data_IF_706964129448
#
_entry.id   IF_706964129448
#
_cell.length_a   1.000
_cell.length_b   1.000
_cell.length_c   1.000
_cell.angle_alpha   90.00
_cell.angle_beta   90.00
_cell.angle_gamma   90.00
#
_symmetry.space_group_name_H-M   'P 1'
#
loop_
_entity.id
_entity.type
_entity.pdbx_description
1 polymer ?
#
# COMPACT_ATOMS: atom_id res chain seq x y z
N UNK A 1 10.41 8.04 20.18
CA UNK A 1 10.41 9.42 19.70
C UNK A 1 9.09 9.77 18.80
N UNK A 2 8.28 10.47 18.86
CA UNK A 2 7.03 10.38 18.16
C UNK A 2 6.72 11.99 17.79
N UNK A 3 6.84 12.19 16.55
CA UNK A 3 6.54 13.40 15.61
C UNK A 3 5.30 14.07 16.32
N UNK A 4 5.38 15.20 16.52
CA UNK A 4 4.46 15.88 16.82
C UNK A 4 3.76 17.30 15.97
N UNK A 5 3.00 17.42 15.41
CA UNK A 5 2.06 18.66 14.30
C UNK A 5 0.92 19.28 15.64
N UNK A 6 1.73 19.43 16.11
CA UNK A 6 0.75 20.41 18.04
C UNK A 6 -0.25 21.40 16.88
N UNK A 7 -1.90 20.79 17.60
CA UNK A 7 -2.84 22.00 16.70
C UNK A 7 -2.93 21.70 15.35
N UNK A 8 -2.53 20.56 14.65
CA UNK A 8 -3.20 20.37 13.44
C UNK A 8 -3.67 19.33 12.67
N UNK A 9 -5.15 19.56 12.36
CA UNK A 9 -5.59 18.49 11.97
C UNK A 9 -5.44 17.33 11.23
N UNK A 10 -5.47 15.74 11.55
CA UNK A 10 -4.89 14.65 10.98
C UNK A 10 -4.55 14.85 9.49
N UNK A 11 -5.83 15.68 8.86
CA UNK A 11 -6.11 15.53 7.41
C UNK A 11 -5.00 16.24 6.69
N UNK A 12 -4.81 17.45 7.28
CA UNK A 12 -3.84 18.25 7.09
C UNK A 12 -2.51 17.65 7.33
N UNK A 13 -2.18 17.06 8.33
CA UNK A 13 -1.22 16.28 8.36
C UNK A 13 -0.41 15.33 7.34
N UNK A 14 -1.76 14.49 6.73
CA UNK A 14 -1.74 13.74 5.91
C UNK A 14 -1.59 14.16 4.66
N UNK A 15 -2.33 15.20 3.97
CA UNK A 15 -1.91 15.62 2.72
C UNK A 15 -0.91 16.56 2.82
N UNK A 16 -0.55 16.95 3.75
CA UNK A 16 1.19 17.93 3.85
C UNK A 16 2.28 16.03 3.22
N UNK A 17 2.25 15.60 4.62
CA UNK A 17 3.06 14.00 4.05
C UNK A 17 3.00 13.67 2.71
N UNK A 18 1.59 13.65 2.37
CA UNK A 18 1.78 12.72 1.01
C UNK A 18 1.65 14.04 -0.46
N UNK A 19 1.93 15.17 -0.45
CA UNK A 19 2.38 16.40 -0.73
C UNK A 19 4.12 16.02 -1.19
N UNK A 20 4.73 15.95 0.23
CA UNK A 20 5.99 15.93 0.44
C UNK A 20 6.54 14.12 -0.24
N UNK A 21 6.00 13.49 0.12
CA UNK A 21 6.33 11.92 -0.66
C UNK A 21 6.11 12.18 -2.08
N UNK A 22 5.26 12.78 -2.22
CA UNK A 22 5.49 12.44 -4.04
C UNK A 22 6.25 13.70 -4.80
N UNK A 23 6.11 14.67 -4.07
CA UNK A 23 7.40 15.83 -4.79
C UNK A 23 9.48 15.78 -4.66
N UNK A 24 9.16 14.35 -3.42
CA UNK A 24 10.73 14.03 -3.42
C UNK A 24 11.09 12.97 -4.00
N UNK A 25 10.20 11.83 -4.46
CA UNK A 25 9.77 11.16 -5.41
C UNK A 25 9.87 9.95 -4.07
N UNK A 26 9.64 10.01 -3.00
CA UNK A 26 9.60 9.13 -2.28
C UNK A 26 8.59 8.14 -2.28
N UNK A 27 7.50 8.33 -2.77
CA UNK A 27 6.03 7.56 -3.16
C UNK A 27 6.70 6.96 -4.70
N UNK A 28 7.43 7.20 -5.46
CA UNK A 28 8.14 6.29 -6.06
C UNK A 28 9.17 5.58 -6.11
N UNK A 29 9.90 5.97 -4.91
CA UNK A 29 10.73 4.70 -4.37
C UNK A 29 10.31 3.49 -3.93
N UNK A 30 9.24 3.56 -3.36
CA UNK A 30 8.24 2.60 -2.27
C UNK A 30 7.22 1.83 -3.55
N UNK A 31 6.86 2.70 -4.43
CA UNK A 31 6.25 2.07 -5.50
C UNK A 31 6.90 1.15 -5.93
N UNK A 32 8.57 1.27 -6.41
CA UNK A 32 9.51 0.68 -7.21
C UNK A 32 9.98 -0.72 -5.93
N UNK A 33 9.90 -0.11 -4.96
CA UNK A 33 10.27 -1.14 -4.02
C UNK A 33 9.76 -2.33 -3.80
N UNK A 34 7.95 -1.82 -3.46
CA UNK A 34 6.71 -3.13 -3.68
C UNK A 34 7.07 -3.60 -5.22
N UNK A 35 7.52 -3.05 -6.33
CA UNK A 35 6.82 -3.72 -7.85
C UNK A 35 8.45 -4.72 -8.08
N UNK A 36 9.16 -4.46 -7.52
CA UNK A 36 10.55 -5.51 -7.27
C UNK A 36 10.59 -6.47 -6.27
N UNK A 37 10.15 -6.51 -4.98
CA UNK A 37 10.04 -7.42 -3.68
C UNK A 37 9.47 -8.76 -4.49
N UNK A 38 10.04 -9.88 -3.92
CA UNK A 38 9.56 -11.20 -4.59
C UNK A 38 8.13 -12.12 -3.78
N UNK A 39 8.30 -11.59 -1.93
CA UNK A 39 6.84 -11.38 -1.24
C UNK A 39 5.51 -10.68 -2.13
N UNK A 40 5.78 -9.70 -2.51
CA UNK A 40 4.77 -8.74 -3.66
C UNK A 40 4.12 -9.46 -5.00
N UNK A 41 5.52 -10.34 -5.45
CA UNK A 41 5.57 -10.46 -6.72
C UNK A 41 4.76 -12.12 -6.25
N UNK A 42 4.89 -12.65 -5.46
CA UNK A 42 4.31 -14.72 -4.72
C UNK A 42 2.73 -13.53 -4.47
N UNK A 43 2.37 -12.54 -3.71
CA UNK A 43 1.31 -12.20 -3.52
C UNK A 43 0.44 -11.95 -4.29
N UNK A 44 0.90 -11.25 -5.70
CA UNK A 44 0.16 -11.04 -7.20
C UNK A 44 -0.15 -12.31 -7.64
N UNK A 45 0.38 -13.20 -7.54
CA UNK A 45 0.30 -14.80 -7.94
C UNK A 45 -0.53 -15.08 -7.34
N UNK A 46 -0.91 -15.16 -5.88
CA UNK A 46 -1.90 -15.40 -5.32
C UNK A 46 -3.46 -14.72 -5.55
N UNK A 47 -3.45 -13.71 -5.82
CA UNK A 47 -4.25 -12.65 -5.99
C UNK A 47 -4.80 -13.36 -7.42
N UNK A 48 -4.23 -13.24 -8.89
CA UNK A 48 -3.88 -13.98 -10.04
C UNK A 48 -4.91 -15.43 -9.84
N UNK A 49 -4.29 -15.75 -8.92
CA UNK A 49 -4.99 -17.83 -8.38
C UNK A 49 -6.52 -17.30 -7.71
N UNK A 50 -7.18 -16.26 -6.99
CA UNK A 50 -8.27 -16.05 -6.82
C UNK A 50 -9.26 -15.57 -7.77
N UNK A 51 -8.75 -15.07 -8.44
CA UNK A 51 -9.63 -14.84 -9.65
C UNK A 51 -9.71 -15.69 -10.65
N UNK A 52 -9.04 -16.45 -11.02
CA UNK A 52 -9.55 -17.93 -12.03
C UNK A 52 -10.11 -19.10 -10.83
N UNK A 53 -10.12 -18.86 -9.28
CA UNK A 53 -10.58 -19.78 -9.05
C UNK A 53 -12.39 -19.44 -9.32
N UNK A 54 -12.71 -18.33 -8.89
CA UNK A 54 -13.81 -17.12 -8.89
C UNK A 54 -14.58 -17.54 -10.67
N UNK A 55 -13.39 -17.50 -11.60
CA UNK A 55 -13.40 -17.59 -13.04
C UNK A 55 -14.56 -18.69 -12.94
N UNK A 56 -13.74 -19.98 -12.81
CA UNK A 56 -13.78 -21.63 -12.82
C UNK A 56 -14.93 -21.92 -11.99
N UNK A 57 -15.24 -21.38 -10.95
CA UNK A 57 -16.73 -21.19 -9.82
C UNK A 57 -18.27 -20.46 -10.93
N UNK A 58 -17.84 -19.60 -11.26
CA UNK A 58 -18.82 -18.64 -11.38
C UNK A 58 -19.46 -19.02 -13.06
N UNK A 59 -18.52 -19.15 -13.84
CA UNK A 59 -18.06 -18.85 -15.22
C UNK A 59 -17.93 -17.43 -15.64
N UNK A 60 -17.10 -17.06 -17.11
CA UNK A 60 -16.56 -15.78 -17.11
C UNK A 60 -17.89 -15.20 -18.02
N UNK A 61 -18.88 -15.42 -18.10
CA UNK A 61 -19.95 -14.60 -18.78
C UNK A 61 -21.01 -14.03 -17.26
N UNK A 62 -20.81 -14.16 -16.41
CA UNK A 62 -21.61 -14.33 -15.18
C UNK A 62 -20.35 -12.99 -14.33
N UNK A 63 -19.37 -13.03 -15.12
CA UNK A 63 -18.59 -11.48 -13.61
C UNK A 63 -18.12 -10.13 -14.71
N UNK A 64 -18.08 -9.32 -13.84
CA UNK A 64 -17.10 -7.95 -14.44
C UNK A 64 -16.24 -8.20 -13.37
N UNK A 65 -15.07 -7.16 -13.98
CA UNK A 65 -13.92 -6.76 -13.28
C UNK A 65 -14.77 -6.15 -11.90
N UNK A 66 -15.09 -5.26 -11.47
CA UNK A 66 -15.66 -4.62 -10.71
C UNK A 66 -16.46 -5.76 -9.39
N UNK A 67 -17.09 -7.06 -10.01
CA UNK A 67 -17.73 -7.97 -9.33
C UNK A 67 -16.44 -8.50 -8.57
N UNK A 68 -15.25 -9.12 -9.34
CA UNK A 68 -14.35 -9.72 -9.24
C UNK A 68 -13.71 -9.03 -7.94
N UNK A 69 -13.01 -7.64 -8.18
CA UNK A 69 -12.94 -7.10 -7.17
C UNK A 69 -13.51 -6.96 -6.08
N UNK A 70 -14.86 -6.48 -5.92
CA UNK A 70 -15.56 -6.81 -4.81
C UNK A 70 -15.80 -8.43 -4.10
N UNK A 71 -15.32 -8.74 -4.81
CA UNK A 71 -15.36 -10.37 -4.33
C UNK A 71 -13.82 -10.64 -3.61
N UNK A 72 -12.92 -10.06 -4.00
CA UNK A 72 -11.56 -10.54 -4.02
C UNK A 72 -10.52 -9.82 -3.05
N UNK A 73 -10.95 -8.60 -2.50
CA UNK A 73 -10.17 -7.30 -2.66
C UNK A 73 -10.01 -7.82 -0.45
N UNK A 74 -10.86 -7.56 -0.05
CA UNK A 74 -11.11 -8.09 1.06
C UNK A 74 -10.16 -8.85 1.48
N UNK A 75 -10.02 -9.98 1.31
CA UNK A 75 -8.98 -11.62 1.44
C UNK A 75 -7.82 -11.00 0.42
N UNK A 76 -7.66 -10.47 -0.30
CA UNK A 76 -6.48 -10.07 -0.91
C UNK A 76 -5.48 -8.63 0.08
N UNK A 77 -6.32 -7.94 0.70
CA UNK A 77 -5.59 -7.09 1.77
C UNK A 77 -4.99 -7.62 2.63
N UNK A 78 -5.38 -8.56 3.63
CA UNK A 78 -5.36 -9.14 4.86
C UNK A 78 -4.26 -10.44 4.46
N UNK A 79 -4.12 -10.94 3.02
CA UNK A 79 -2.94 -11.40 2.83
C UNK A 79 -1.35 -11.14 2.13
N UNK A 80 -1.83 -9.56 2.61
CA UNK A 80 -0.35 -8.86 2.38
C UNK A 80 1.21 -9.24 3.38
N UNK A 81 1.65 -10.00 2.97
CA UNK A 81 2.95 -10.09 3.69
C UNK A 81 3.43 -9.33 4.90
N UNK A 82 3.36 -9.59 6.18
CA UNK A 82 3.61 -8.11 6.91
C UNK A 82 4.69 -7.82 7.09
N UNK A 83 5.80 -8.69 6.34
CA UNK A 83 7.76 -8.38 6.35
C UNK A 83 7.61 -7.14 5.54
N UNK A 84 7.02 -6.88 4.50
CA UNK A 84 6.10 -5.77 2.90
C UNK A 84 5.69 -4.62 3.50
N UNK A 85 4.76 -4.88 4.41
CA UNK A 85 3.99 -3.72 5.42
C UNK A 85 4.87 -3.16 6.64
N UNK A 86 5.94 -4.19 7.27
CA UNK A 86 6.76 -3.38 8.11
C UNK A 86 7.57 -3.10 7.54
N UNK A 87 8.13 -2.93 6.47
CA UNK A 87 9.23 -2.29 5.80
C UNK A 87 8.74 -1.49 5.36
N UNK A 88 7.46 -0.94 4.25
CA UNK A 88 7.10 0.11 3.79
C UNK A 88 6.86 1.50 5.34
N UNK A 89 6.01 0.51 6.08
CA UNK A 89 6.47 1.46 7.39
C UNK A 89 7.79 2.14 8.05
N UNK A 90 8.25 1.37 7.88
CA UNK A 90 9.94 1.21 8.15
C UNK A 90 10.43 2.83 7.72
N UNK A 91 10.32 2.50 6.10
CA UNK A 91 10.71 3.21 4.73
C UNK A 91 10.32 4.91 5.10
N UNK A 92 8.42 4.93 5.57
CA UNK A 92 7.85 6.02 5.67
C UNK A 92 8.56 6.61 7.09
N UNK A 93 8.36 5.92 7.86
CA UNK A 93 8.80 6.53 9.35
C UNK A 93 10.68 7.16 9.10
N UNK A 94 11.41 6.55 8.60
CA UNK A 94 12.67 6.98 8.37
C UNK A 94 12.77 8.43 6.88
N UNK A 95 11.87 8.10 5.98
CA UNK A 95 11.50 9.77 5.71
C UNK A 95 11.18 10.86 6.43
N UNK A 96 10.12 10.40 6.95
CA UNK A 96 9.12 11.89 7.58
C UNK A 96 10.21 12.30 9.01
N UNK A 97 11.07 11.35 9.14
CA UNK A 97 11.92 11.63 10.25
C UNK A 97 13.46 12.74 9.42
N UNK A 98 13.76 12.56 8.29
CA UNK A 98 14.91 12.95 7.65
C UNK A 98 14.13 14.51 7.70
N UNK A 99 12.90 14.39 6.61
CA UNK A 99 12.40 15.62 6.21
C UNK A 99 11.82 16.43 7.45
N UNK A 100 11.01 16.01 8.72
CA UNK A 100 10.17 16.66 9.35
C UNK A 100 11.10 16.78 10.79
N UNK A 101 12.73 16.41 10.81
CA UNK A 101 13.45 16.82 11.68
C UNK A 101 13.25 18.29 12.26
N UNK A 102 12.96 19.27 11.57
CA UNK A 102 12.99 20.99 11.82
C UNK A 102 11.46 21.04 12.96
N UNK A 103 10.57 20.43 12.73
CA UNK A 103 9.30 20.63 13.52
C UNK A 103 9.44 20.18 15.18
N UNK A 104 10.82 20.35 15.60
CA UNK A 104 11.30 20.25 17.03
C UNK A 104 11.23 21.42 17.49
#
# INVERSE_FOLDING_TARGET
>A
MTIRWENVPDSEVRAEVEAVLESQGEAKRIRQFLYENPAVSEWREQIRQMCRDLINEKGIDSLTPDLIYDQIAATAREQIPASVSDEVKAKLVAFLQTQFEDHI
#
